data_IF_929763755665
#
_entry.id   IF_929763755665
#
_cell.length_a   1.000
_cell.length_b   1.000
_cell.length_c   1.000
_cell.angle_alpha   90.00
_cell.angle_beta   90.00
_cell.angle_gamma   90.00
#
_symmetry.space_group_name_H-M   'P 1'
#
loop_
_entity.id
_entity.type
_entity.pdbx_description
1 polymer ?
#
# COMPACT_ATOMS: atom_id res chain seq x y z
N UNK A 1 -15.62 -58.53 -53.30
CA UNK A 1 -16.00 -58.74 -51.55
C UNK A 1 -14.45 -58.80 -50.26
N UNK A 2 -13.60 -59.31 -51.15
CA UNK A 2 -12.72 -59.76 -49.90
C UNK A 2 -11.36 -58.14 -50.13
N UNK A 3 -11.33 -57.25 -50.94
CA UNK A 3 -10.74 -56.12 -51.57
C UNK A 3 -11.52 -54.83 -50.83
N UNK A 4 -12.80 -55.18 -50.81
CA UNK A 4 -14.01 -54.34 -50.52
C UNK A 4 -13.88 -54.03 -49.10
N UNK A 5 -13.67 -55.02 -48.31
CA UNK A 5 -13.87 -55.54 -46.94
C UNK A 5 -12.91 -54.60 -46.41
N UNK A 6 -11.39 -54.85 -47.04
CA UNK A 6 -10.36 -54.69 -46.47
C UNK A 6 -10.16 -52.95 -46.87
N UNK A 7 -10.78 -52.02 -47.93
CA UNK A 7 -11.13 -50.78 -47.85
C UNK A 7 -11.78 -49.94 -46.71
N UNK A 8 -12.84 -51.15 -46.26
CA UNK A 8 -13.98 -50.34 -46.11
C UNK A 8 -13.20 -50.40 -44.35
N UNK A 9 -12.32 -51.81 -43.58
CA UNK A 9 -11.37 -51.58 -43.11
C UNK A 9 -10.11 -50.47 -42.95
N UNK A 10 -9.72 -50.42 -43.85
CA UNK A 10 -8.82 -49.37 -43.81
C UNK A 10 -9.33 -47.76 -44.05
N UNK A 11 -10.76 -47.68 -44.31
CA UNK A 11 -11.13 -46.08 -44.09
C UNK A 11 -11.85 -45.93 -42.90
N UNK A 12 -12.28 -46.80 -42.32
CA UNK A 12 -12.59 -46.98 -40.74
C UNK A 12 -11.60 -46.42 -39.87
N UNK A 13 -10.39 -47.29 -39.73
CA UNK A 13 -9.12 -47.35 -39.24
C UNK A 13 -8.83 -45.88 -39.25
N UNK A 14 -8.91 -45.22 -40.63
CA UNK A 14 -8.64 -43.88 -40.57
C UNK A 14 -9.48 -42.91 -40.20
N UNK A 15 -10.73 -43.02 -40.13
CA UNK A 15 -11.56 -42.49 -39.20
C UNK A 15 -11.48 -42.35 -38.09
N UNK A 16 -10.81 -43.33 -37.10
CA UNK A 16 -10.80 -44.07 -36.15
C UNK A 16 -9.32 -43.15 -35.53
N UNK A 17 -8.61 -42.78 -36.38
CA UNK A 17 -7.15 -42.00 -36.19
C UNK A 17 -7.42 -40.23 -35.88
N UNK A 18 -8.04 -40.31 -36.96
CA UNK A 18 -8.53 -39.29 -37.21
C UNK A 18 -9.22 -38.33 -36.02
N UNK A 19 -10.17 -39.15 -35.70
CA UNK A 19 -11.31 -38.68 -34.07
C UNK A 19 -10.16 -38.99 -33.19
N UNK A 20 -9.26 -39.66 -33.20
CA UNK A 20 -8.39 -39.88 -32.24
C UNK A 20 -7.21 -38.79 -31.93
N UNK A 21 -6.94 -38.20 -32.93
CA UNK A 21 -6.51 -37.31 -32.99
C UNK A 21 -6.85 -36.25 -32.80
N UNK A 22 -8.12 -35.36 -32.90
CA UNK A 22 -9.30 -34.84 -32.94
C UNK A 22 -9.15 -34.91 -31.46
N UNK A 23 -9.91 -35.56 -30.79
CA UNK A 23 -9.91 -36.16 -28.80
C UNK A 23 -9.01 -35.31 -28.59
N UNK A 24 -7.55 -35.63 -28.98
CA UNK A 24 -6.06 -35.61 -28.59
C UNK A 24 -5.95 -34.26 -28.30
N UNK A 25 -6.01 -33.67 -29.49
CA UNK A 25 -5.80 -31.63 -29.04
C UNK A 25 -6.72 -31.16 -28.77
N UNK A 26 -8.40 -31.51 -28.78
CA UNK A 26 -9.26 -30.93 -28.26
C UNK A 26 -8.77 -31.10 -26.26
N UNK A 27 -8.74 -32.18 -25.77
CA UNK A 27 -8.01 -32.23 -24.54
C UNK A 27 -6.76 -31.38 -24.44
N UNK A 28 -5.81 -31.51 -25.04
CA UNK A 28 -4.58 -30.61 -25.08
C UNK A 28 -5.12 -29.39 -24.80
N UNK A 29 -5.75 -28.60 -25.65
CA UNK A 29 -6.07 -27.81 -26.15
C UNK A 29 -7.15 -26.73 -24.70
N UNK A 30 -7.96 -27.69 -24.22
CA UNK A 30 -9.00 -27.09 -23.22
C UNK A 30 -7.50 -27.55 -21.53
N UNK A 31 -7.11 -28.60 -21.59
CA UNK A 31 -6.26 -28.32 -20.37
C UNK A 31 -5.05 -27.31 -20.45
N UNK A 32 -4.84 -27.07 -21.71
CA UNK A 32 -3.77 -25.79 -21.20
C UNK A 32 -4.46 -24.36 -21.15
N UNK A 33 -5.76 -24.45 -22.07
CA UNK A 33 -7.10 -23.44 -21.35
C UNK A 33 -6.95 -23.16 -20.29
N UNK A 34 -7.31 -24.08 -19.16
CA UNK A 34 -7.76 -24.37 -17.84
C UNK A 34 -6.71 -23.93 -16.95
N UNK A 35 -5.27 -24.69 -17.28
CA UNK A 35 -4.07 -23.96 -16.94
C UNK A 35 -4.23 -22.36 -16.73
N UNK A 36 -4.07 -21.98 -17.68
CA UNK A 36 -3.67 -20.63 -17.92
C UNK A 36 -4.70 -19.76 -16.83
N UNK A 37 -6.29 -20.05 -17.38
CA UNK A 37 -6.75 -19.63 -16.19
C UNK A 37 -6.64 -19.81 -14.92
N UNK A 38 -6.35 -20.80 -14.51
CA UNK A 38 -5.64 -20.95 -12.99
C UNK A 38 -4.40 -20.07 -12.95
N UNK A 39 -3.64 -20.22 -13.82
CA UNK A 39 -2.31 -18.88 -13.42
C UNK A 39 -2.97 -17.72 -13.46
N UNK A 40 -3.48 -16.86 -14.15
CA UNK A 40 -4.48 -15.50 -14.06
C UNK A 40 -4.81 -15.45 -13.05
N UNK A 41 -5.85 -16.23 -12.94
CA UNK A 41 -6.42 -16.22 -11.36
C UNK A 41 -5.78 -16.06 -10.08
N UNK A 42 -5.00 -17.06 -9.93
CA UNK A 42 -3.96 -17.12 -8.81
C UNK A 42 -2.85 -15.96 -9.15
N UNK A 43 -2.39 -15.49 -9.71
CA UNK A 43 -1.66 -14.42 -9.65
C UNK A 43 -2.13 -13.03 -9.32
N UNK A 44 -3.50 -13.21 -9.76
CA UNK A 44 -3.90 -11.64 -10.06
C UNK A 44 -4.31 -11.97 -8.37
N UNK A 45 -5.27 -13.10 -7.35
CA UNK A 45 -5.72 -13.26 -6.24
C UNK A 45 -4.21 -12.94 -5.14
N UNK A 46 -3.41 -13.50 -5.73
CA UNK A 46 -1.89 -13.08 -5.39
C UNK A 46 -1.28 -11.90 -5.10
N UNK A 47 -1.49 -10.89 -6.52
CA UNK A 47 -0.89 -9.63 -6.25
C UNK A 47 -2.03 -8.65 -5.49
N UNK A 48 -3.48 -8.66 -5.16
CA UNK A 48 -4.66 -8.45 -4.33
C UNK A 48 -4.04 -8.78 -2.96
N UNK A 49 -3.66 -9.77 -2.35
CA UNK A 49 -3.63 -10.37 -1.16
C UNK A 49 -1.94 -9.03 -0.64
N UNK A 50 -0.80 -9.06 -2.01
CA UNK A 50 0.09 -8.50 -1.36
C UNK A 50 -0.13 -7.17 -1.48
N UNK A 51 -1.01 -6.41 -1.70
CA UNK A 51 -1.55 -4.98 -1.70
C UNK A 51 -2.05 -4.68 -0.43
N UNK A 52 -3.33 -5.69 0.40
CA UNK A 52 -3.82 -5.88 1.09
C UNK A 52 -2.79 -5.79 2.33
N UNK A 53 -1.72 -6.87 2.35
CA UNK A 53 -0.81 -6.82 3.37
C UNK A 53 -0.07 -5.47 2.87
N UNK A 54 0.41 -5.03 2.41
CA UNK A 54 0.99 -3.82 1.89
C UNK A 54 0.51 -2.38 2.75
N UNK A 55 -0.94 -1.92 2.55
CA UNK A 55 -1.57 -1.07 3.32
C UNK A 55 -2.01 -1.64 4.53
N UNK A 56 -2.03 -2.56 4.69
CA UNK A 56 -2.22 -3.28 6.53
C UNK A 56 -1.04 -2.59 7.04
N UNK A 57 0.00 -2.93 6.66
CA UNK A 57 1.42 -2.81 7.37
C UNK A 57 2.02 -0.84 7.48
N UNK A 58 1.01 -0.31 6.19
CA UNK A 58 1.58 1.29 5.93
C UNK A 58 0.63 1.53 7.65
N UNK A 59 -1.21 0.81 6.92
CA UNK A 59 -1.49 1.51 8.45
C UNK A 59 -1.13 1.30 9.95
N UNK A 60 -0.06 0.30 10.12
CA UNK A 60 0.41 -0.06 11.29
C UNK A 60 1.42 0.62 11.90
N UNK A 61 2.07 1.11 10.93
CA UNK A 61 3.18 1.50 10.70
C UNK A 61 2.57 3.47 11.14
N UNK A 62 1.86 3.81 10.70
CA UNK A 62 1.44 4.71 11.14
C UNK A 62 0.46 4.99 12.48
N UNK A 63 0.60 3.76 12.98
CA UNK A 63 -0.08 4.00 14.26
C UNK A 63 0.97 4.07 15.42
N UNK A 64 2.06 3.13 14.83
CA UNK A 64 2.97 2.80 15.86
C UNK A 64 3.86 4.03 15.81
N UNK A 65 4.00 4.98 14.70
CA UNK A 65 4.68 5.88 14.60
C UNK A 65 3.49 6.88 15.46
N UNK A 66 2.72 7.10 15.67
CA UNK A 66 1.70 8.07 16.35
C UNK A 66 2.02 7.75 17.73
N UNK A 67 2.27 6.54 18.25
CA UNK A 67 2.14 6.32 19.22
C UNK A 67 3.44 6.43 19.87
N UNK A 68 4.62 6.05 19.05
CA UNK A 68 6.19 6.83 19.58
C UNK A 68 6.29 8.16 19.94
N UNK A 69 5.72 8.85 18.80
CA UNK A 69 5.33 10.41 18.95
C UNK A 69 4.94 10.85 20.39
N UNK A 70 3.56 9.88 20.64
CA UNK A 70 2.92 10.35 22.33
C UNK A 70 3.97 10.06 23.06
N UNK A 71 4.49 9.17 23.09
CA UNK A 71 5.59 8.36 24.03
C UNK A 71 6.71 9.38 24.48
N UNK A 72 7.33 9.70 22.95
CA UNK A 72 8.51 10.67 23.13
C UNK A 72 7.87 11.76 23.77
N UNK A 73 7.36 12.26 23.47
CA UNK A 73 6.30 14.13 23.88
C UNK A 73 6.21 13.95 25.85
N UNK A 74 5.40 12.92 25.70
CA UNK A 74 5.69 12.77 27.24
C UNK A 74 6.71 12.47 28.21
N UNK A 75 7.98 11.73 27.33
CA UNK A 75 9.11 11.21 28.41
C UNK A 75 10.22 12.80 28.17
N UNK A 76 10.09 13.70 27.12
CA UNK A 76 10.75 14.50 27.16
C UNK A 76 10.32 16.33 26.96
N UNK A 77 9.13 16.36 27.72
CA UNK A 77 7.88 17.67 27.06
C UNK A 77 8.98 18.66 27.07
N UNK A 78 9.79 19.18 27.78
CA UNK A 78 10.73 20.10 27.55
C UNK A 78 10.96 20.66 26.24
N UNK A 79 12.14 19.26 26.04
CA UNK A 79 12.43 19.73 24.45
C UNK A 79 11.69 19.76 23.42
N UNK A 80 10.35 19.09 23.44
CA UNK A 80 8.81 19.17 22.52
C UNK A 80 8.32 20.71 22.55
N UNK A 81 8.20 20.96 23.80
CA UNK A 81 7.82 22.54 24.23
C UNK A 81 9.00 23.64 23.12
N UNK A 82 10.07 22.90 23.57
CA UNK A 82 11.26 24.08 22.66
C UNK A 82 11.05 24.30 21.12
N UNK A 83 10.76 22.72 20.40
CA UNK A 83 10.66 22.34 19.23
C UNK A 83 9.24 23.34 18.90
N UNK A 84 7.90 23.20 19.46
CA UNK A 84 7.01 23.91 19.43
C UNK A 84 7.28 25.49 19.39
N UNK A 85 7.98 26.11 20.23
CA UNK A 85 7.95 27.50 19.99
C UNK A 85 9.13 27.92 19.19
N UNK A 86 10.11 26.64 18.75
CA UNK A 86 11.01 27.09 17.35
C UNK A 86 10.12 27.16 16.09
N UNK A 87 9.72 26.18 15.75
CA UNK A 87 8.47 26.13 14.44
C UNK A 87 7.62 28.00 14.69
N UNK A 88 6.66 28.07 15.81
CA UNK A 88 5.71 29.10 15.80
C UNK A 88 6.88 30.51 15.16
N UNK A 89 8.02 30.47 16.32
CA UNK A 89 9.02 31.54 15.96
C UNK A 89 9.67 31.41 14.55
N UNK A 90 9.50 30.88 13.69
CA UNK A 90 10.23 29.98 11.91
C UNK A 90 8.94 30.20 11.42
N UNK A 91 7.86 29.76 11.89
CA UNK A 91 6.60 30.96 11.03
C UNK A 91 6.25 32.54 11.12
N UNK A 92 6.49 32.66 12.22
CA UNK A 92 6.41 34.36 12.28
C UNK A 92 7.37 35.38 11.94
N UNK A 93 8.38 34.48 11.87
CA UNK A 93 9.67 35.71 11.05
C UNK A 93 10.15 35.46 9.66
N UNK A 94 9.75 34.12 9.34
CA UNK A 94 9.88 33.72 7.53
C UNK A 94 8.35 34.41 7.00
N UNK A 95 6.89 34.08 8.03
CA UNK A 95 5.99 34.99 7.25
C UNK A 95 5.43 36.08 7.67
N UNK A 96 5.57 36.48 7.06
CA UNK A 96 4.67 38.07 7.48
C UNK A 96 3.25 38.34 7.77
N UNK A 97 2.55 36.97 7.84
CA UNK A 97 1.49 36.59 7.70
C UNK A 97 0.90 36.71 9.29
N UNK A 98 1.80 36.41 10.22
CA UNK A 98 1.49 36.54 11.57
C UNK A 98 1.25 38.04 12.08
N UNK A 99 1.23 38.98 11.51
CA UNK A 99 1.19 40.63 11.38
C UNK A 99 0.01 40.50 11.80
N UNK A 100 -1.34 39.98 11.59
CA UNK A 100 -2.53 39.98 11.77
C UNK A 100 -3.16 39.20 13.20
N UNK A 101 -3.82 39.42 13.94
CA UNK A 101 -4.31 38.91 15.03
C UNK A 101 -4.82 37.25 14.40
N UNK A 102 -3.80 36.55 15.04
CA UNK A 102 -4.11 34.88 14.54
C UNK A 102 -4.36 33.94 15.95
N UNK A 103 -4.94 33.27 15.77
CA UNK A 103 -5.34 31.70 16.94
C UNK A 103 -4.67 30.58 16.24
N UNK A 104 -4.02 30.07 17.34
CA UNK A 104 -3.30 29.21 17.75
C UNK A 104 -4.02 28.18 18.41
N UNK A 105 -4.60 26.72 17.62
CA UNK A 105 -5.17 26.09 18.25
C UNK A 105 -4.26 24.72 18.69
N UNK A 106 -4.09 24.20 19.71
CA UNK A 106 -3.60 22.95 20.86
C UNK A 106 -4.02 21.93 21.39
N UNK A 107 -4.18 21.09 21.55
CA UNK A 107 -4.36 20.15 21.82
C UNK A 107 -4.91 19.76 23.65
N UNK A 108 -5.38 19.76 24.49
CA UNK A 108 -6.25 19.80 25.44
C UNK A 108 -4.41 20.00 27.04
N UNK A 109 -3.57 19.34 26.13
CA UNK A 109 -1.95 19.21 27.51
C UNK A 109 -1.78 20.42 26.61
N UNK A 110 -1.18 20.56 25.52
CA UNK A 110 -0.35 21.75 25.16
C UNK A 110 -1.19 23.14 25.64
N UNK A 111 -1.76 23.09 25.24
CA UNK A 111 -3.16 24.22 25.55
C UNK A 111 -2.94 24.71 26.98
N UNK A 112 -3.13 23.60 28.29
CA UNK A 112 -2.71 24.15 29.37
C UNK A 112 -1.13 24.57 29.51
N UNK A 113 -0.31 23.67 28.78
CA UNK A 113 0.86 24.54 29.02
C UNK A 113 0.83 25.90 28.49
N UNK A 114 0.99 26.00 27.30
CA UNK A 114 0.76 27.44 26.96
C UNK A 114 0.07 28.49 27.33
N UNK A 115 -0.82 27.96 27.90
CA UNK A 115 -1.43 28.71 28.69
C UNK A 115 -1.26 29.93 30.12
N UNK A 116 -0.36 28.62 30.51
CA UNK A 116 0.27 28.57 31.93
C UNK A 116 1.65 29.74 31.40
N UNK A 117 2.26 29.57 30.36
CA UNK A 117 3.84 30.29 30.06
C UNK A 117 3.40 31.31 28.91
N UNK A 118 2.40 31.60 28.75
CA UNK A 118 1.66 32.46 27.83
C UNK A 118 3.04 33.28 27.22
N UNK A 119 3.52 34.27 28.33
CA UNK A 119 4.97 35.29 27.99
C UNK A 119 5.82 34.56 26.93
N UNK A 120 5.77 33.48 26.88
CA UNK A 120 6.68 33.18 26.15
C UNK A 120 6.73 33.25 24.61
N UNK A 121 5.17 33.20 24.61
CA UNK A 121 4.15 32.91 22.96
C UNK A 121 3.99 34.22 22.90
N UNK A 122 3.88 35.44 23.84
CA UNK A 122 4.05 37.22 23.68
C UNK A 122 4.87 36.97 23.70
N UNK A 123 6.40 37.23 24.00
CA UNK A 123 7.65 37.41 23.30
C UNK A 123 7.90 37.48 21.63
N UNK A 124 7.68 36.20 20.86
CA UNK A 124 7.64 35.54 19.71
C UNK A 124 7.25 36.82 18.91
N UNK A 125 5.15 36.77 19.55
CA UNK A 125 4.80 37.60 18.88
C UNK A 125 4.27 38.84 18.64
N UNK A 126 4.79 39.66 19.94
CA UNK A 126 4.57 40.67 20.29
C UNK A 126 2.62 40.67 20.75
N UNK A 127 2.29 39.85 21.49
CA UNK A 127 0.63 39.50 21.93
C UNK A 127 0.03 39.65 20.61
N UNK A 128 0.10 39.27 19.58
CA UNK A 128 -0.78 39.43 18.40
C UNK A 128 -1.62 38.06 18.65
N UNK A 129 -1.30 36.94 19.41
CA UNK A 129 -1.44 35.26 19.50
C UNK A 129 -2.74 35.60 20.16
N UNK A 130 -3.75 35.14 19.81
CA UNK A 130 -4.79 33.53 21.04
C UNK A 130 -5.04 32.57 21.01
N UNK A 131 -4.88 31.76 21.83
CA UNK A 131 -4.16 30.23 21.72
C UNK A 131 -6.05 29.99 22.43
N UNK A 132 -6.01 28.60 21.74
CA UNK A 132 -7.38 27.53 22.10
C UNK A 132 -7.25 26.32 21.93
N UNK A 133 -8.03 25.88 22.63
CA UNK A 133 -7.99 24.34 22.78
C UNK A 133 -8.72 23.90 21.30
N UNK A 134 -8.25 22.48 21.29
CA UNK A 134 -8.96 22.26 20.04
C UNK A 134 -8.79 20.85 20.22
N UNK A 135 -10.26 20.06 19.70
CA UNK A 135 -10.48 18.51 19.84
C UNK A 135 -9.65 17.77 18.40
N UNK A 136 -9.67 18.43 17.69
CA UNK A 136 -9.11 17.92 16.24
C UNK A 136 -7.49 17.65 16.22
N UNK A 137 -6.36 18.00 17.49
CA UNK A 137 -5.36 17.75 17.99
C UNK A 137 -5.10 16.87 18.25
N UNK A 138 -4.63 15.58 18.31
CA UNK A 138 -5.01 14.41 19.17
C UNK A 138 -3.32 14.17 19.66
N UNK A 139 -2.16 14.17 19.42
CA UNK A 139 -1.19 13.85 19.40
C UNK A 139 -0.15 15.01 20.12
N UNK A 140 -0.36 15.88 19.37
CA UNK A 140 0.56 17.29 19.56
C UNK A 140 0.61 17.95 18.32
N UNK A 141 1.37 19.00 18.42
CA UNK A 141 1.67 20.20 17.24
C UNK A 141 0.37 21.25 17.79
N UNK A 142 0.31 22.16 16.37
CA UNK A 142 -0.61 23.46 16.40
C UNK A 142 -0.57 23.37 15.16
N UNK A 143 -2.64 24.03 15.17
CA UNK A 143 -2.83 25.08 14.01
C UNK A 143 -2.99 26.34 14.19
N UNK A 144 -2.67 27.02 13.44
CA UNK A 144 -2.87 28.68 12.84
C UNK A 144 -4.05 29.14 12.12
N UNK A 145 -4.88 29.48 12.50
CA UNK A 145 -5.91 30.03 11.59
C UNK A 145 -5.75 32.23 12.18
N UNK A 146 -5.99 32.69 11.23
CA UNK A 146 -6.70 33.97 11.22
C UNK A 146 -7.89 34.17 10.99
N UNK A 147 -8.19 35.73 11.61
CA UNK A 147 -9.35 36.18 12.18
C UNK A 147 -10.88 36.25 11.20
N UNK A 148 -10.59 35.41 10.28
CA UNK A 148 -11.30 34.67 9.30
C UNK A 148 -11.79 33.50 9.30
N UNK A 149 -11.35 32.48 9.89
CA UNK A 149 -11.35 31.16 10.26
C UNK A 149 -10.50 30.12 9.43
N UNK A 150 -10.10 31.21 8.15
CA UNK A 150 -9.14 29.77 6.98
C UNK A 150 -7.91 29.74 7.83
N UNK A 151 -7.66 28.57 7.93
CA UNK A 151 -6.61 27.36 8.22
C UNK A 151 -5.43 27.96 7.18
N UNK A 152 -4.19 28.16 8.01
CA UNK A 152 -2.99 28.90 7.31
C UNK A 152 -2.33 28.00 7.15
N UNK A 153 -2.18 27.35 8.92
CA UNK A 153 -1.10 26.19 8.85
C UNK A 153 -1.29 24.97 9.42
N UNK A 154 -1.07 23.84 9.01
CA UNK A 154 -1.70 22.66 10.27
C UNK A 154 -0.19 21.91 10.58
N UNK A 155 0.58 22.40 11.82
CA UNK A 155 1.26 21.13 12.17
C UNK A 155 1.52 20.52 13.10
N UNK A 156 -0.23 19.54 12.89
CA UNK A 156 -0.18 19.03 13.68
C UNK A 156 -0.03 17.41 13.22
N UNK A 157 0.97 16.61 14.03
CA UNK A 157 1.70 15.34 14.06
C UNK A 157 1.24 14.50 12.97
N UNK A 158 -0.48 14.78 13.22
CA UNK A 158 -1.37 13.62 12.15
C UNK A 158 -1.24 14.35 10.71
N UNK A 159 -1.01 15.47 10.90
CA UNK A 159 -1.32 16.16 9.50
C UNK A 159 -0.09 16.04 8.75
N UNK A 160 1.45 16.27 9.57
CA UNK A 160 2.66 15.45 8.75
C UNK A 160 3.13 14.63 8.53
N UNK A 161 2.37 13.63 9.18
CA UNK A 161 2.52 12.14 8.71
C UNK A 161 1.90 11.81 7.79
N UNK A 162 0.40 12.63 7.85
CA UNK A 162 -0.23 12.32 6.19
C UNK A 162 0.61 12.97 5.22
N UNK A 163 0.69 13.86 4.83
CA UNK A 163 1.65 15.13 4.23
C UNK A 163 2.75 14.10 3.68
N UNK A 164 3.51 13.32 4.25
CA UNK A 164 4.34 12.15 4.14
C UNK A 164 3.93 11.02 4.21
N UNK A 165 2.69 10.85 3.34
CA UNK A 165 2.49 9.40 3.64
C UNK A 165 2.78 8.78 2.24
N UNK A 166 3.00 9.32 1.03
CA UNK A 166 3.62 9.09 -0.18
C UNK A 166 5.02 8.72 0.08
N UNK A 167 6.23 9.28 0.58
CA UNK A 167 7.38 9.02 1.11
C UNK A 167 6.97 7.54 2.00
N UNK A 168 6.23 7.34 3.13
CA UNK A 168 6.13 5.73 3.63
C UNK A 168 5.83 4.73 2.14
N UNK A 169 5.11 5.14 1.63
CA UNK A 169 4.77 4.16 0.74
C UNK A 169 5.64 3.80 -0.25
N UNK A 170 6.68 4.76 -0.94
CA UNK A 170 7.61 4.53 -1.65
C UNK A 170 8.56 3.95 -0.59
N UNK A 171 9.07 3.80 0.27
CA UNK A 171 10.04 3.01 1.23
C UNK A 171 9.51 1.51 1.40
N UNK A 172 7.82 1.37 1.88
CA UNK A 172 7.43 -0.19 1.55
C UNK A 172 6.92 -0.48 0.12
N UNK A 173 6.99 -0.19 -0.63
CA UNK A 173 7.56 -0.54 -2.47
C UNK A 173 8.81 -0.91 -2.11
N UNK A 174 9.87 -0.21 -1.79
CA UNK A 174 11.28 -0.49 -2.15
C UNK A 174 11.42 -2.15 -1.35
N UNK A 175 11.36 -2.04 -0.22
CA UNK A 175 10.96 -3.09 0.90
C UNK A 175 10.16 -4.70 0.20
N UNK A 176 8.92 -4.22 -0.34
CA UNK A 176 8.64 -5.41 -0.97
C UNK A 176 9.19 -5.50 -1.89
N UNK A 177 9.30 -4.99 -2.95
CA UNK A 177 10.20 -4.95 -4.49
C UNK A 177 9.37 -5.90 -5.75
N UNK A 178 9.52 -5.73 -6.58
CA UNK A 178 8.86 -6.63 -7.47
C UNK A 178 9.81 -7.83 -8.04
N UNK A 179 10.68 -7.91 -6.96
CA UNK A 179 11.75 -8.94 -6.90
C UNK A 179 10.77 -10.21 -5.99
N UNK A 180 10.36 -10.32 -5.50
CA UNK A 180 9.66 -10.79 -4.75
C UNK A 180 8.54 -11.24 -5.37
N UNK A 181 7.74 -10.63 -6.52
CA UNK A 181 6.40 -10.93 -6.91
C UNK A 181 7.15 -11.87 -8.67
N UNK A 182 8.37 -11.03 -8.87
CA UNK A 182 9.09 -12.05 -9.96
C UNK A 182 9.10 -13.35 -9.83
N UNK A 183 9.97 -13.67 -8.94
CA UNK A 183 10.38 -14.79 -8.31
C UNK A 183 8.79 -16.09 -8.05
N UNK A 184 8.21 -14.99 -7.24
CA UNK A 184 6.67 -16.17 -7.30
C UNK A 184 6.35 -16.33 -8.99
N UNK A 185 6.15 -15.47 -9.48
CA UNK A 185 6.09 -15.42 -11.14
C UNK A 185 6.44 -16.56 -11.85
N UNK A 186 8.51 -16.63 -11.90
CA UNK A 186 9.12 -17.54 -12.25
C UNK A 186 8.60 -18.87 -11.76
N UNK A 187 8.63 -19.26 -10.43
CA UNK A 187 8.40 -20.45 -9.68
C UNK A 187 7.16 -21.27 -10.14
N UNK A 188 5.69 -20.56 -10.68
CA UNK A 188 4.46 -20.74 -11.27
C UNK A 188 4.72 -21.20 -12.75
N UNK A 189 5.51 -20.16 -13.34
CA UNK A 189 5.63 -20.23 -14.68
C UNK A 189 6.28 -21.39 -15.14
N UNK A 190 7.31 -22.22 -14.19
CA UNK A 190 8.49 -23.26 -14.10
C UNK A 190 7.65 -24.36 -13.72
N UNK A 191 6.47 -24.15 -12.80
CA UNK A 191 5.46 -25.19 -12.27
C UNK A 191 4.55 -25.71 -13.62
N UNK A 192 3.96 -24.73 -14.45
CA UNK A 192 3.37 -25.11 -15.31
C UNK A 192 4.03 -25.81 -16.43
N UNK A 193 5.08 -25.28 -16.71
CA UNK A 193 5.93 -26.00 -17.83
C UNK A 193 6.05 -27.34 -18.04
N UNK A 194 6.41 -27.56 -16.74
CA UNK A 194 6.33 -29.32 -16.18
C UNK A 194 5.35 -29.97 -16.12
N UNK A 195 3.99 -29.16 -15.76
CA UNK A 195 2.86 -29.92 -15.84
C UNK A 195 2.67 -30.24 -17.42
N UNK A 196 2.53 -29.11 -18.17
CA UNK A 196 2.46 -29.20 -19.41
C UNK A 196 3.31 -30.55 -20.07
N UNK A 197 4.54 -30.46 -19.92
CA UNK A 197 5.31 -31.67 -20.09
C UNK A 197 5.16 -33.20 -19.60
N UNK A 198 4.58 -33.02 -18.65
CA UNK A 198 3.98 -34.06 -17.71
C UNK A 198 2.62 -34.78 -18.46
N UNK A 199 1.87 -33.67 -19.13
CA UNK A 199 0.63 -34.21 -19.75
C UNK A 199 1.19 -34.77 -20.89
N UNK A 200 1.97 -33.87 -21.89
CA UNK A 200 2.63 -34.67 -22.94
C UNK A 200 3.49 -36.14 -23.04
N UNK A 201 4.08 -35.89 -21.73
CA UNK A 201 4.56 -37.92 -21.51
C UNK A 201 3.95 -38.69 -21.55
N UNK A 202 2.73 -38.54 -20.74
CA UNK A 202 1.68 -39.53 -20.46
C UNK A 202 0.91 -39.65 -21.75
N UNK A 203 0.43 -38.60 -22.26
CA UNK A 203 -0.05 -39.35 -23.43
C UNK A 203 0.46 -39.92 -24.64
N UNK A 204 2.11 -39.36 -24.28
CA UNK A 204 2.99 -40.24 -25.29
C UNK A 204 2.87 -42.06 -24.68
N UNK A 205 2.81 -42.32 -23.38
CA UNK A 205 3.07 -43.25 -23.04
C UNK A 205 1.62 -44.09 -23.67
N UNK A 206 0.48 -43.43 -23.13
CA UNK A 206 -0.77 -43.81 -23.76
C UNK A 206 -0.51 -44.33 -25.51
N UNK A 207 -0.16 -43.78 -26.17
CA UNK A 207 -0.09 -43.65 -27.63
C UNK A 207 1.00 -45.12 -27.62
N UNK A 208 1.78 -45.32 -26.69
CA UNK A 208 2.26 -47.21 -27.09
C UNK A 208 1.91 -48.19 -26.27
N UNK A 209 1.24 -48.22 -25.68
CA UNK A 209 -0.28 -48.97 -25.33
C UNK A 209 -1.04 -49.39 -26.12
#
# INVERSE_FOLDING_TARGET
>A
MLFEKAEIKKKNREKLTQKSESLKNDFISNSIQELNTNLSSTLLNSKQLILEIKNRLIDECIEELKNELNKRIKKNQSEYYTFILNLIKQIYYNNNILKKKSILYFNNVDFKHFNQNKEELDTISGKNIKIEQSDIISIGGFLITQDKGDVMFNYDFSNMIRENLSFIEIQFTQLISDFGIKKLQIEFESFITTKKKEIKDYLIKYDKI
#
